data_IF_599675375756
#
_entry.id   IF_599675375756
#
_cell.length_a   1.000
_cell.length_b   1.000
_cell.length_c   1.000
_cell.angle_alpha   90.00
_cell.angle_beta   90.00
_cell.angle_gamma   90.00
#
_symmetry.space_group_name_H-M   'P 1'
#
loop_
_entity.id
_entity.type
_entity.pdbx_description
1 polymer ?
#
# COMPACT_ATOMS: atom_id res chain seq x y z
N UNK A 1 -16.22 -20.99 13.69
CA UNK A 1 -14.55 -19.41 13.57
C UNK A 1 -13.98 -19.54 12.88
N UNK A 2 -13.03 -20.46 11.96
CA UNK A 2 -12.13 -20.23 10.73
C UNK A 2 -13.02 -20.06 9.80
N UNK A 3 -14.16 -20.83 9.48
CA UNK A 3 -14.80 -20.79 8.47
C UNK A 3 -16.01 -19.53 8.03
N UNK A 4 -16.32 -18.89 9.50
CA UNK A 4 -17.31 -17.50 9.38
C UNK A 4 -15.95 -16.77 8.74
N UNK A 5 -15.06 -16.43 9.32
CA UNK A 5 -13.95 -15.68 9.30
C UNK A 5 -13.67 -15.35 7.55
N UNK A 6 -12.94 -15.83 7.26
CA UNK A 6 -13.08 -16.26 5.54
C UNK A 6 -14.15 -16.18 4.93
N UNK A 7 -15.59 -16.64 5.32
CA UNK A 7 -16.63 -15.63 4.99
C UNK A 7 -16.83 -14.35 4.57
N UNK A 8 -16.77 -13.87 5.94
CA UNK A 8 -17.02 -12.19 6.73
C UNK A 8 -15.83 -11.72 5.72
N UNK A 9 -14.46 -12.08 5.48
CA UNK A 9 -13.75 -11.32 4.56
C UNK A 9 -13.76 -11.63 3.07
N UNK A 10 -14.33 -12.57 2.87
CA UNK A 10 -14.90 -12.67 1.53
C UNK A 10 -15.75 -11.94 0.81
N UNK A 11 -16.74 -11.39 1.98
CA UNK A 11 -18.17 -10.67 1.77
C UNK A 11 -17.35 -9.11 1.83
N UNK A 12 -16.97 -8.59 2.39
CA UNK A 12 -15.95 -7.37 2.59
C UNK A 12 -15.36 -7.12 1.25
N UNK A 13 -14.19 -7.59 1.41
CA UNK A 13 -13.90 -8.02 -0.50
C UNK A 13 -14.33 -7.77 -1.34
N UNK A 14 -15.94 -8.65 -1.52
CA UNK A 14 -17.03 -8.33 -2.71
C UNK A 14 -17.40 -6.91 -2.70
N UNK A 15 -17.74 -6.25 -1.61
CA UNK A 15 -18.05 -5.07 -1.24
C UNK A 15 -17.39 -4.06 -1.62
N UNK A 16 -16.25 -4.03 -1.35
CA UNK A 16 -15.27 -3.16 -0.93
C UNK A 16 -15.04 -3.23 -2.95
N UNK A 17 -15.31 -4.08 -3.79
CA UNK A 17 -14.74 -4.38 -5.18
C UNK A 17 -15.77 -3.27 -5.67
N UNK A 18 -17.56 -3.70 -5.19
CA UNK A 18 -17.86 -2.53 -5.83
C UNK A 18 -18.14 -1.06 -5.25
N UNK A 19 -17.68 -0.56 -4.11
CA UNK A 19 -17.23 0.88 -3.93
C UNK A 19 -15.84 0.94 -5.02
N UNK A 20 -14.69 -0.14 -4.78
CA UNK A 20 -13.20 0.65 -5.12
C UNK A 20 -13.67 0.48 -7.06
N UNK A 21 -14.11 -0.08 -7.43
CA UNK A 21 -14.78 0.05 -8.97
C UNK A 21 -15.74 1.00 -9.45
N UNK A 22 -16.10 1.71 -8.61
CA UNK A 22 -16.97 3.16 -8.59
C UNK A 22 -18.52 2.82 -9.28
N UNK A 23 -18.32 1.34 -9.09
CA UNK A 23 -20.28 0.59 -9.07
C UNK A 23 -21.27 1.18 -7.92
N UNK A 24 -20.55 1.56 -7.01
CA UNK A 24 -21.32 2.23 -6.10
C UNK A 24 -20.20 3.67 -5.63
N UNK A 25 -21.12 4.92 -5.63
CA UNK A 25 -20.46 6.32 -6.20
C UNK A 25 -20.34 6.57 -4.11
N UNK A 26 -19.32 7.55 -4.15
CA UNK A 26 -19.55 8.18 -3.30
C UNK A 26 -20.40 8.95 -2.74
N UNK A 27 -21.09 8.78 -1.40
CA UNK A 27 -22.57 9.53 -0.53
C UNK A 27 -23.73 8.58 -1.44
N UNK A 28 -23.39 7.66 -2.04
CA UNK A 28 -24.90 6.42 -2.14
C UNK A 28 -25.01 5.40 -1.46
N UNK A 29 -26.17 5.62 -0.89
CA UNK A 29 -26.52 4.66 -0.53
C UNK A 29 -26.19 3.09 -0.57
N UNK A 30 -25.99 1.89 0.02
CA UNK A 30 -25.97 1.05 -0.06
C UNK A 30 -27.25 0.11 0.16
N UNK A 31 -27.54 -0.97 -0.68
CA UNK A 31 -28.61 -1.81 -0.55
C UNK A 31 -28.81 -2.27 0.76
N UNK A 32 -30.29 -2.72 0.85
CA UNK A 32 -30.55 -3.23 2.51
C UNK A 32 -30.07 -4.33 2.82
N UNK A 33 -29.82 -4.21 3.91
CA UNK A 33 -29.04 -5.72 4.83
C UNK A 33 -30.24 -6.92 4.21
N UNK A 34 -30.61 -6.76 3.76
CA UNK A 34 -32.09 -8.26 3.48
C UNK A 34 -31.16 -8.72 1.75
N UNK A 35 -31.12 -7.86 1.09
CA UNK A 35 -30.67 -7.74 0.32
C UNK A 35 -29.79 -8.49 -0.13
N UNK A 36 -28.51 -7.64 0.66
CA UNK A 36 -26.73 -7.86 0.73
C UNK A 36 -26.76 -9.38 1.03
N UNK A 37 -27.73 -9.72 1.75
CA UNK A 37 -27.42 -11.14 2.76
C UNK A 37 -28.24 -12.27 1.47
N UNK A 38 -28.81 -11.93 0.84
CA UNK A 38 -29.53 -12.75 -0.23
C UNK A 38 -28.36 -12.60 -1.43
N UNK A 39 -28.34 -11.69 -1.99
CA UNK A 39 -26.93 -11.61 -2.65
C UNK A 39 -25.75 -11.94 -2.87
N UNK A 40 -25.46 -12.22 -1.59
CA UNK A 40 -23.84 -12.59 -1.07
C UNK A 40 -24.60 -14.76 -0.11
N UNK A 41 -25.20 -14.55 -0.34
CA UNK A 41 -25.87 -16.24 -0.01
C UNK A 41 -25.38 -15.93 1.68
N UNK A 42 -25.42 -15.03 2.67
CA UNK A 42 -24.45 -14.96 4.23
C UNK A 42 -25.66 -14.45 5.21
N UNK A 43 -25.40 -14.96 6.41
CA UNK A 43 -26.13 -14.38 7.79
C UNK A 43 -26.14 -13.03 7.33
N UNK A 44 -27.48 -12.35 8.57
CA UNK A 44 -27.00 -11.11 9.04
C UNK A 44 -25.47 -11.06 9.89
N UNK A 45 -25.73 -11.83 10.50
CA UNK A 45 -24.10 -11.84 11.80
C UNK A 45 -22.86 -11.72 10.77
N UNK A 46 -22.57 -12.40 9.54
CA UNK A 46 -21.43 -12.16 8.32
C UNK A 46 -21.50 -10.93 8.16
N UNK A 47 -22.77 -10.50 7.38
CA UNK A 47 -22.97 -9.00 6.66
C UNK A 47 -22.24 -8.24 7.59
N UNK A 48 -22.65 -8.21 8.43
CA UNK A 48 -22.62 -7.16 10.14
C UNK A 48 -21.15 -6.85 10.17
N UNK A 49 -20.33 -8.16 10.73
CA UNK A 49 -19.11 -7.94 10.64
C UNK A 49 -18.30 -7.59 9.13
N UNK A 50 -18.66 -7.61 7.75
CA UNK A 50 -18.05 -7.49 7.08
C UNK A 50 -18.02 -5.92 6.67
N UNK A 51 -19.30 -5.25 7.47
CA UNK A 51 -19.46 -3.95 7.26
C UNK A 51 -18.82 -3.29 7.92
N UNK A 52 -18.61 -4.09 9.47
CA UNK A 52 -17.78 -3.57 10.43
C UNK A 52 -16.23 -3.21 9.64
N UNK A 53 -15.33 -4.04 8.87
CA UNK A 53 -13.93 -3.89 8.72
C UNK A 53 -14.28 -3.17 7.76
N UNK A 54 -15.47 -3.03 6.52
CA UNK A 54 -15.28 -1.87 5.43
C UNK A 54 -15.92 -0.57 6.06
N UNK A 55 -15.99 0.03 7.05
CA UNK A 55 -16.89 1.00 8.13
C UNK A 55 -15.32 1.56 8.94
N UNK A 56 -14.47 0.60 9.52
CA UNK A 56 -12.81 0.54 9.95
C UNK A 56 -12.01 1.22 9.27
N UNK A 57 -12.29 0.48 7.30
CA UNK A 57 -11.42 1.24 6.32
C UNK A 57 -11.55 2.11 5.86
N UNK A 58 -13.15 3.11 6.82
CA UNK A 58 -13.30 4.00 5.74
C UNK A 58 -13.81 4.02 4.75
N UNK A 59 -14.74 2.79 4.02
CA UNK A 59 -15.11 3.04 2.63
C UNK A 59 -16.54 3.11 2.88
N UNK A 60 -16.89 2.79 4.02
CA UNK A 60 -18.34 2.97 4.54
C UNK A 60 -18.99 3.95 5.59
N UNK A 61 -19.77 4.59 6.00
CA UNK A 61 -20.23 5.56 7.00
C UNK A 61 -21.66 5.23 7.40
N UNK A 62 -21.90 5.52 8.04
CA UNK A 62 -23.30 5.21 8.79
C UNK A 62 -23.73 6.80 9.26
N UNK A 63 -24.62 6.59 7.99
CA UNK A 63 -25.70 8.33 8.13
C UNK A 63 -27.42 8.28 8.76
N UNK A 64 -27.20 9.05 9.25
CA UNK A 64 -28.53 8.85 10.91
C UNK A 64 -29.63 9.37 9.82
N UNK A 65 -30.87 8.62 9.83
CA UNK A 65 -32.16 8.42 9.27
C UNK A 65 -31.63 8.20 7.16
N UNK A 66 -30.22 7.76 7.01
CA UNK A 66 -30.17 7.41 5.28
C UNK A 66 -30.26 5.84 5.38
N UNK A 67 -29.12 5.69 6.55
CA UNK A 67 -28.59 4.13 6.26
C UNK A 67 -26.97 4.20 6.19
N UNK A 68 -26.61 3.15 5.71
CA UNK A 68 -24.96 2.61 5.05
C UNK A 68 -24.73 3.53 3.94
N UNK A 69 -23.54 4.45 3.94
CA UNK A 69 -23.59 4.97 2.77
C UNK A 69 -21.55 4.85 1.93
N UNK A 70 -21.59 4.72 0.97
CA UNK A 70 -19.88 4.50 0.95
C UNK A 70 -19.43 5.82 1.56
N UNK A 71 -18.30 6.24 1.89
CA UNK A 71 -17.63 7.19 2.69
C UNK A 71 -16.82 8.10 0.88
N UNK A 72 -16.74 9.17 1.31
CA UNK A 72 -15.41 9.89 0.05
C UNK A 72 -13.92 8.97 0.39
N UNK A 73 -13.46 9.29 -0.79
CA UNK A 73 -11.98 8.94 -1.03
C UNK A 73 -11.41 9.18 -0.22
N UNK A 74 -11.15 10.14 0.17
CA UNK A 74 -10.22 10.85 1.42
C UNK A 74 -10.29 10.17 2.73
N UNK A 75 -11.57 9.52 2.94
CA UNK A 75 -11.86 8.51 4.24
C UNK A 75 -10.84 7.32 4.19
N UNK A 76 -10.39 6.81 3.11
CA UNK A 76 -10.30 5.38 2.88
C UNK A 76 -8.64 5.38 3.52
N UNK A 77 -8.78 3.67 4.15
CA UNK A 77 -7.21 3.98 4.83
C UNK A 77 -6.61 3.27 3.83
N UNK A 78 -6.14 3.82 3.04
CA UNK A 78 -4.76 3.77 1.82
C UNK A 78 -3.37 3.25 2.09
N UNK A 79 -3.55 3.49 3.61
CA UNK A 79 -2.26 2.69 4.30
C UNK A 79 -2.09 1.08 4.74
N UNK A 80 -3.80 0.93 4.44
CA UNK A 80 -3.95 -0.90 4.89
C UNK A 80 -3.41 -1.92 3.60
N UNK A 81 -2.95 -2.37 4.27
CA UNK A 81 -2.62 -3.69 3.26
C UNK A 81 -4.18 -4.39 2.70
N UNK A 82 -5.11 -4.62 3.13
CA UNK A 82 -6.02 -4.89 2.84
C UNK A 82 -6.84 -4.35 1.62
N UNK A 83 -6.34 -2.80 2.02
CA UNK A 83 -7.72 -1.49 0.39
C UNK A 83 -6.06 -1.53 -0.33
N UNK A 84 -5.02 -1.88 -0.11
CA UNK A 84 -4.30 -2.02 -1.42
C UNK A 84 -4.44 -3.16 -2.35
N UNK A 85 -5.11 -4.19 -1.59
CA UNK A 85 -5.13 -5.70 -2.20
C UNK A 85 -6.60 -5.92 -3.15
N UNK A 86 -7.50 -4.73 -2.34
CA UNK A 86 -8.53 -4.55 -3.21
C UNK A 86 -8.55 -4.19 -4.13
N UNK A 87 -7.88 -2.97 -4.09
CA UNK A 87 -7.68 -1.83 -5.43
C UNK A 87 -7.12 -2.75 -6.31
N UNK A 88 -6.27 -3.65 -5.99
CA UNK A 88 -5.55 -3.91 -7.53
C UNK A 88 -6.93 -5.26 -7.88
N UNK A 89 -7.58 -5.73 -7.14
CA UNK A 89 -8.29 -6.55 -8.02
C UNK A 89 -9.74 -5.82 -8.65
N UNK A 90 -10.13 -5.06 -8.33
CA UNK A 90 -11.30 -4.00 -8.48
C UNK A 90 -11.41 -2.79 -9.02
N UNK A 91 -10.06 -2.18 -8.88
CA UNK A 91 -10.07 -0.75 -9.42
C UNK A 91 -9.91 -0.82 -11.28
N UNK A 92 -10.76 0.39 -12.15
CA UNK A 92 -10.22 0.65 -13.20
C UNK A 92 -9.26 1.02 -13.47
N UNK A 93 -8.84 1.05 -14.36
CA UNK A 93 -7.02 2.20 -15.04
C UNK A 93 -7.76 3.33 -14.20
N UNK A 94 -8.92 4.25 -14.69
CA UNK A 94 -9.06 5.68 -14.54
C UNK A 94 -9.40 5.67 -12.74
N UNK A 95 -9.34 4.97 -11.90
CA UNK A 95 -9.32 5.20 -10.11
C UNK A 95 -8.04 4.90 -10.03
N UNK A 96 -7.41 3.98 -10.35
CA UNK A 96 -6.25 3.57 -10.36
C UNK A 96 -4.91 4.43 -10.24
N UNK A 97 -5.35 4.87 -11.92
CA UNK A 97 -4.13 6.27 -12.09
C UNK A 97 -3.95 7.20 -11.27
N UNK A 98 -4.81 8.22 -10.59
CA UNK A 98 -4.29 9.04 -9.41
C UNK A 98 -4.07 8.55 -8.38
N UNK A 99 -4.66 7.59 -7.88
CA UNK A 99 -3.92 6.85 -6.82
C UNK A 99 -2.76 6.25 -7.06
N UNK A 100 -2.19 5.76 -7.74
CA UNK A 100 -0.41 5.64 -7.71
C UNK A 100 0.09 6.92 -8.03
N UNK A 101 -0.22 8.10 -8.85
CA UNK A 101 0.47 9.30 -8.72
C UNK A 101 0.18 9.66 -7.39
N UNK A 102 -0.55 9.29 -6.97
CA UNK A 102 -0.33 10.07 -5.03
C UNK A 102 0.12 9.40 -4.21
N UNK A 103 0.62 7.73 -4.80
CA UNK A 103 1.42 7.14 -3.80
C UNK A 103 2.76 7.62 -4.13
N UNK A 104 3.47 7.49 -5.81
CA UNK A 104 4.61 8.03 -6.31
C UNK A 104 4.89 9.30 -5.60
N UNK A 105 4.13 10.63 -5.09
CA UNK A 105 4.31 11.50 -4.80
C UNK A 105 4.72 11.45 -2.88
N UNK A 106 3.81 10.81 -2.50
CA UNK A 106 4.47 9.84 -1.08
C UNK A 106 5.88 9.62 -0.97
N UNK A 107 6.05 8.89 -1.81
CA UNK A 107 7.00 8.01 -1.90
C UNK A 107 8.63 9.35 -1.92
N UNK A 108 8.60 9.88 -3.05
CA UNK A 108 8.95 11.05 -3.09
C UNK A 108 9.04 12.46 -2.02
N UNK A 109 8.45 12.42 -1.02
CA UNK A 109 8.19 12.74 0.11
C UNK A 109 9.00 12.21 1.28
N UNK A 110 8.74 10.90 1.24
CA UNK A 110 9.37 9.72 2.06
C UNK A 110 10.83 9.39 1.84
N UNK A 111 10.76 8.69 0.93
CA UNK A 111 11.85 7.93 0.58
C UNK A 111 12.98 8.86 0.79
N UNK A 112 13.38 9.72 0.37
CA UNK A 112 14.47 10.61 0.69
C UNK A 112 14.95 11.19 2.38
N UNK A 113 14.19 11.45 3.12
CA UNK A 113 14.09 11.43 4.44
C UNK A 113 13.97 9.70 4.78
N UNK A 114 13.67 9.19 4.67
CA UNK A 114 14.13 7.68 5.28
C UNK A 114 15.44 7.26 5.35
N UNK A 115 15.65 7.41 3.98
CA UNK A 115 17.48 6.89 2.88
C UNK A 115 18.41 7.96 4.41
N UNK A 116 18.52 9.08 4.39
CA UNK A 116 19.33 9.96 4.99
C UNK A 116 19.16 9.43 6.61
N UNK A 117 17.85 9.01 7.17
CA UNK A 117 17.45 8.03 8.35
C UNK A 117 18.34 6.98 8.74
N UNK A 118 18.43 5.96 7.45
CA UNK A 118 19.06 4.58 7.47
C UNK A 118 20.33 4.75 7.33
N UNK A 119 20.99 5.62 6.90
CA UNK A 119 22.62 6.32 6.32
C UNK A 119 23.33 6.12 7.91
N UNK A 120 22.21 7.31 8.51
CA UNK A 120 23.16 7.83 10.15
C UNK A 120 22.85 6.72 10.91
N UNK A 121 21.91 5.05 10.99
CA UNK A 121 21.15 4.59 12.18
C UNK A 121 21.87 3.31 11.50
N UNK A 122 21.94 2.89 10.38
CA UNK A 122 22.65 1.71 9.89
C UNK A 122 23.64 0.81 10.84
N UNK A 123 23.04 -0.24 11.26
CA UNK A 123 24.34 -0.87 11.85
C UNK A 123 24.85 -1.75 10.84
N UNK A 124 26.04 -2.30 10.60
CA UNK A 124 27.02 -3.15 9.74
C UNK A 124 26.30 -4.15 9.43
N UNK A 125 25.62 -4.85 9.97
CA UNK A 125 24.79 -6.39 9.96
C UNK A 125 23.59 -5.78 8.67
N UNK A 126 23.09 -4.32 8.69
CA UNK A 126 21.51 -3.88 8.50
C UNK A 126 22.42 -3.59 7.41
N UNK A 127 23.83 -2.53 6.86
CA UNK A 127 24.12 -2.68 5.50
C UNK A 127 24.56 -3.44 4.75
N UNK A 128 24.93 -4.50 5.03
CA UNK A 128 25.18 -5.83 4.71
C UNK A 128 24.09 -6.40 4.29
N UNK A 129 23.35 -6.43 4.63
CA UNK A 129 21.87 -7.01 4.47
C UNK A 129 21.35 -6.20 3.20
N UNK A 130 21.36 -5.11 3.51
CA UNK A 130 21.28 -4.39 2.31
C UNK A 130 21.53 -4.39 1.07
N UNK A 131 23.07 -4.65 1.00
CA UNK A 131 24.29 -4.73 0.13
C UNK A 131 23.72 -6.20 -0.20
N UNK A 132 23.27 -7.41 0.20
CA UNK A 132 23.07 -8.58 -0.18
C UNK A 132 21.72 -8.31 -1.13
N UNK A 133 20.37 -7.49 -0.61
CA UNK A 133 19.03 -7.03 -1.40
C UNK A 133 19.90 -6.33 -2.81
N UNK A 134 20.42 -5.83 -2.89
CA UNK A 134 20.87 -5.07 -3.89
C UNK A 134 21.75 -6.50 -5.18
N UNK A 135 22.48 -7.07 -4.35
CA UNK A 135 22.88 -8.27 -5.46
C UNK A 135 21.83 -8.79 -5.68
N UNK A 136 21.30 -9.35 -5.29
CA UNK A 136 19.38 -10.00 -5.60
C UNK A 136 18.50 -9.64 -6.27
N UNK A 137 18.71 -8.65 -6.27
CA UNK A 137 17.96 -7.47 -7.32
C UNK A 137 18.46 -7.54 -8.82
N UNK A 138 19.90 -7.03 -8.82
CA UNK A 138 20.66 -7.29 -9.88
C UNK A 138 20.96 -8.24 -10.38
N UNK A 139 20.92 -9.19 -9.89
CA UNK A 139 21.11 -10.78 -10.06
C UNK A 139 19.82 -11.46 -11.17
N UNK A 140 18.67 -10.63 -10.69
CA UNK A 140 16.89 -11.06 -10.92
C UNK A 140 16.10 -9.72 -10.74
N UNK A 141 16.21 -8.66 -11.75
CA UNK A 141 15.60 -7.60 -11.32
C UNK A 141 14.05 -7.71 -11.77
N UNK A 142 13.88 -8.31 -11.04
CA UNK A 142 11.94 -8.11 -10.60
C UNK A 142 11.09 -7.78 -9.59
N UNK A 143 9.79 -7.85 -9.74
CA UNK A 143 9.34 -6.80 -8.91
C UNK A 143 9.39 -7.46 -7.03
N UNK A 144 9.71 -9.18 -6.85
CA UNK A 144 9.93 -9.36 -5.55
C UNK A 144 10.90 -9.18 -5.25
N UNK A 145 12.14 -8.95 -6.07
CA UNK A 145 13.13 -8.25 -5.67
C UNK A 145 13.46 -7.02 -4.82
N UNK A 146 12.96 -6.24 -5.63
CA UNK A 146 12.59 -4.72 -5.19
C UNK A 146 11.83 -4.57 -4.19
N UNK A 147 11.17 -5.29 -4.18
CA UNK A 147 10.00 -5.45 -2.68
C UNK A 147 11.05 -5.16 -1.98
N UNK A 148 11.57 -6.19 -1.91
CA UNK A 148 12.94 -6.90 -0.43
C UNK A 148 13.52 -6.13 -0.52
N UNK A 149 14.36 -5.34 -1.38
CA UNK A 149 14.98 -4.03 -1.23
C UNK A 149 14.77 -2.73 -0.71
N UNK A 150 13.49 -2.27 -0.85
CA UNK A 150 12.76 -1.22 -0.18
C UNK A 150 12.57 -1.73 0.99
N UNK A 151 12.08 -3.16 1.32
CA UNK A 151 11.60 -2.98 2.70
C UNK A 151 12.83 -3.08 3.53
N UNK A 152 13.86 -3.49 3.40
CA UNK A 152 15.24 -3.75 4.03
C UNK A 152 15.35 -2.03 4.52
N UNK A 153 15.43 -1.29 3.36
CA UNK A 153 15.49 0.24 3.62
C UNK A 153 14.87 1.09 4.71
N UNK A 154 13.62 0.52 4.63
CA UNK A 154 13.08 0.92 5.30
C UNK A 154 12.48 0.50 6.59
N UNK A 155 12.96 -0.40 7.20
CA UNK A 155 13.08 -1.68 8.31
C UNK A 155 14.62 -0.57 8.87
N UNK A 156 15.45 -0.11 7.76
CA UNK A 156 16.85 -0.21 8.41
C UNK A 156 16.62 1.59 9.23
N UNK A 157 15.76 2.24 8.51
CA UNK A 157 15.39 3.83 8.63
C UNK A 157 15.17 3.90 10.32
N UNK A 158 14.73 2.77 11.19
CA UNK A 158 14.07 2.64 12.18
C UNK A 158 13.02 3.17 12.45
N UNK A 159 12.27 4.00 11.59
CA UNK A 159 11.02 4.90 11.98
C UNK A 159 9.99 3.57 11.83
N UNK A 160 9.21 3.63 13.24
CA UNK A 160 8.24 2.49 13.25
C UNK A 160 6.48 3.36 12.49
N UNK A 161 6.87 4.07 12.26
CA UNK A 161 5.79 4.76 11.00
C UNK A 161 6.00 4.44 9.76
N UNK A 162 7.19 3.98 9.36
CA UNK A 162 7.87 3.38 7.70
C UNK A 162 7.09 2.26 7.79
N UNK A 163 6.90 1.61 8.49
CA UNK A 163 6.64 0.35 7.83
C UNK A 163 4.96 -0.10 7.39
N UNK A 164 4.30 1.14 7.41
CA UNK A 164 2.64 1.30 6.72
C UNK A 164 2.90 1.88 5.34
N UNK A 165 4.17 2.63 5.52
CA UNK A 165 4.53 3.40 4.19
C UNK A 165 5.46 2.25 3.27
N UNK A 166 5.91 1.29 3.30
CA UNK A 166 6.49 0.08 2.64
C UNK A 166 5.18 -0.23 2.35
N UNK A 167 4.07 -0.72 2.49
CA UNK A 167 2.80 -1.42 1.91
C UNK A 167 2.50 -0.88 0.59
N UNK A 168 2.15 0.81 0.89
CA UNK A 168 1.79 1.93 -0.16
C UNK A 168 2.94 1.52 -1.36
N UNK A 169 4.54 1.81 -0.96
CA UNK A 169 5.22 2.11 -1.77
C UNK A 169 5.35 0.49 -2.54
N UNK A 170 5.53 -0.70 -2.11
CA UNK A 170 5.35 -1.92 -2.41
C UNK A 170 3.64 -1.81 -3.65
N UNK A 171 2.93 -1.40 -3.90
CA UNK A 171 1.67 -1.50 -4.04
C UNK A 171 1.84 -0.30 -5.38
N UNK A 172 2.32 0.42 -4.88
CA UNK A 172 2.75 1.45 -6.11
C UNK A 172 3.99 0.68 -6.84
N UNK A 173 5.47 0.07 -6.98
CA UNK A 173 5.89 -0.49 -7.33
C UNK A 173 5.61 -1.79 -8.60
N UNK A 174 4.24 -2.77 -7.34
CA UNK A 174 3.49 -3.39 -8.66
C UNK A 174 2.99 -2.89 -9.90
N UNK A 175 2.59 -1.83 -9.84
CA UNK A 175 2.05 -1.39 -11.01
C UNK A 175 2.93 -0.31 -12.20
N UNK A 176 4.00 -0.38 -11.48
CA UNK A 176 5.38 0.30 -12.37
C UNK A 176 5.66 -0.68 -13.47
N UNK A 177 5.66 0.18 -14.54
CA UNK A 177 5.88 -0.26 -16.14
C UNK A 177 7.24 -0.24 -16.42
N UNK A 178 8.07 0.50 -15.91
CA UNK A 178 9.56 0.24 -16.16
C UNK A 178 10.36 -0.47 -15.08
N UNK A 179 11.54 -0.82 -15.46
CA UNK A 179 12.77 -1.58 -14.90
C UNK A 179 12.92 -0.93 -13.72
N UNK A 180 13.49 -1.85 -12.55
CA UNK A 180 13.63 -1.54 -11.00
C UNK A 180 15.40 0.06 -11.52
N UNK A 181 15.43 0.78 -11.18
CA UNK A 181 16.31 1.63 -11.43
C UNK A 181 17.55 1.04 -10.56
N UNK A 182 18.38 0.59 -11.39
CA UNK A 182 19.86 -0.44 -10.55
C UNK A 182 20.64 0.51 -9.98
N UNK A 183 21.28 1.20 -11.31
CA UNK A 183 22.01 2.26 -10.90
C UNK A 183 21.69 3.38 -9.57
N UNK A 184 20.57 4.04 -9.20
CA UNK A 184 20.09 4.84 -8.38
C UNK A 184 19.84 4.32 -7.23
N UNK A 185 19.33 2.66 -7.02
CA UNK A 185 19.78 2.00 -5.86
C UNK A 185 20.99 1.40 -5.43
N UNK A 186 21.90 1.43 -5.92
CA UNK A 186 23.49 1.09 -6.23
C UNK A 186 24.09 2.57 -5.65
N UNK A 187 23.59 4.18 -6.05
CA UNK A 187 24.23 4.85 -4.83
C UNK A 187 23.70 5.12 -3.82
N UNK A 188 22.34 4.84 -3.78
CA UNK A 188 22.00 4.73 -2.13
C UNK A 188 22.76 3.93 -1.60
N UNK A 189 22.47 3.17 -1.69
CA UNK A 189 23.32 1.30 -0.89
C UNK A 189 24.79 2.28 -0.71
N UNK A 190 25.60 2.71 -1.58
CA UNK A 190 27.07 3.10 -1.17
C UNK A 190 26.90 4.51 -0.33
N UNK A 191 25.68 4.83 -0.65
CA UNK A 191 25.99 6.40 0.44
C UNK A 191 25.37 6.10 1.48
N UNK A 192 24.67 4.82 1.84
CA UNK A 192 23.98 3.94 3.50
C UNK A 192 25.49 3.66 4.02
N UNK A 193 26.13 3.33 3.30
CA UNK A 193 26.89 2.15 3.96
C UNK A 193 27.89 2.73 4.24
N UNK A 194 28.44 4.31 3.55
CA UNK A 194 29.60 5.28 4.24
C UNK A 194 28.72 6.46 5.41
N UNK A 195 27.43 6.06 5.58
CA UNK A 195 27.37 7.00 6.77
C UNK A 195 26.60 8.33 6.35
N UNK A 196 26.57 8.98 4.40
CA UNK A 196 26.56 10.36 3.92
C UNK A 196 25.26 10.20 3.80
N UNK A 197 24.54 11.09 4.94
CA UNK A 197 23.30 11.43 4.85
C UNK A 197 22.47 12.33 3.36
N UNK A 198 23.42 13.42 3.02
CA UNK A 198 23.06 13.65 2.19
C UNK A 198 22.91 13.36 1.10
N UNK A 199 24.49 12.76 0.50
CA UNK A 199 24.45 11.59 -0.70
C UNK A 199 23.24 10.67 -0.64
N UNK A 200 22.88 10.27 0.42
CA UNK A 200 21.64 9.05 0.56
C UNK A 200 20.26 9.66 0.46
N UNK A 201 19.96 10.81 0.66
CA UNK A 201 18.70 11.43 0.46
C UNK A 201 19.05 12.41 -0.82
N UNK A 202 19.78 12.58 -1.55
CA UNK A 202 19.95 12.51 -3.29
C UNK A 202 19.99 11.71 -4.13
N UNK A 203 20.57 10.14 -3.93
CA UNK A 203 20.59 9.38 -4.29
C UNK A 203 18.57 8.79 -4.61
N UNK A 204 17.93 9.00 -3.36
CA UNK A 204 17.05 8.27 -3.67
C UNK A 204 15.66 9.49 -3.96
N UNK A 205 16.12 10.73 -4.23
CA UNK A 205 15.57 11.43 -5.08
C UNK A 205 15.48 11.05 -6.48
N UNK A 206 16.90 10.98 -6.77
CA UNK A 206 17.51 10.59 -8.18
C UNK A 206 16.72 9.07 -8.83
N UNK A 207 16.31 8.49 -8.04
CA UNK A 207 15.71 6.90 -8.67
C UNK A 207 14.39 7.42 -8.61
N UNK A 208 13.91 7.69 -8.15
CA UNK A 208 12.28 8.20 -7.83
C UNK A 208 12.01 8.81 -9.10
N UNK A 209 12.96 10.18 -9.41
CA UNK A 209 12.47 11.15 -10.53
C UNK A 209 13.28 10.81 -11.78
N UNK A 210 13.64 9.90 -11.88
CA UNK A 210 14.92 9.32 -12.85
C UNK A 210 15.60 10.60 -13.10
N UNK A 211 16.87 10.13 -13.84
CA UNK A 211 18.32 11.34 -13.93
C UNK A 211 17.26 12.46 -14.91
#
# INVERSE_FOLDING_TARGET
>A
MKSENRLTDQVAAALAGQILSQKWTSGQKLPADTVLCETHQVSRTVLREAMRVLGAKGLITAKPRVGTCVAASDSWALWDPDVLDWLNRAATPDTLAPLLRHAEDMRLALEPALAALASSRASVAETQALQQSLRDLQNNPDYAQEQAFLQCLYAISGNSFAAYARHMAGWALAHRLTPPPLAGYGALTAAISQGESIAARQAAINYLIGP
#
